data_IF_355413851821
#
_entry.id   IF_355413851821
#
_cell.length_a   1.000
_cell.length_b   1.000
_cell.length_c   1.000
_cell.angle_alpha   90.00
_cell.angle_beta   90.00
_cell.angle_gamma   90.00
#
_symmetry.space_group_name_H-M   'P 1'
#
loop_
_entity.id
_entity.type
_entity.pdbx_description
1 polymer ?
#
# COMPACT_ATOMS: atom_id res chain seq x y z
N UNK A 1 -4.96 -27.00 -20.03
CA UNK A 1 -4.48 -25.19 -20.23
C UNK A 1 -3.62 -25.24 -19.07
N UNK A 2 -2.85 -24.52 -18.68
CA UNK A 2 -2.35 -24.08 -17.19
C UNK A 2 -2.83 -23.12 -16.43
N UNK A 3 -3.50 -23.31 -15.37
CA UNK A 3 -4.70 -22.82 -14.85
C UNK A 3 -4.27 -21.50 -14.92
N UNK A 4 -4.86 -20.16 -14.75
CA UNK A 4 -4.24 -18.91 -14.66
C UNK A 4 -4.31 -18.97 -13.30
N UNK A 5 -3.01 -18.26 -12.57
CA UNK A 5 -3.01 -17.81 -11.34
C UNK A 5 -3.73 -16.61 -10.97
N UNK A 6 -4.96 -17.32 -10.24
CA UNK A 6 -6.47 -16.46 -9.80
C UNK A 6 -6.32 -16.00 -8.37
N UNK A 7 -4.82 -16.77 -7.80
CA UNK A 7 -4.64 -16.44 -6.34
C UNK A 7 -4.58 -15.76 -5.70
N UNK A 8 -3.67 -14.83 -6.36
CA UNK A 8 -3.38 -13.70 -5.61
C UNK A 8 -4.80 -12.78 -5.86
N UNK A 9 -5.53 -12.48 -7.31
CA UNK A 9 -6.40 -11.62 -7.80
C UNK A 9 -8.01 -12.01 -6.11
N UNK A 10 -8.01 -13.35 -6.60
CA UNK A 10 -9.00 -13.85 -5.34
C UNK A 10 -8.50 -13.58 -3.92
N UNK A 11 -7.65 -13.70 -3.79
CA UNK A 11 -6.86 -13.14 -2.11
C UNK A 11 -7.06 -11.32 -2.32
N UNK A 12 -6.71 -10.30 -2.84
CA UNK A 12 -7.08 -9.17 -3.21
C UNK A 12 -8.47 -8.59 -2.67
N UNK A 13 -9.49 -9.69 -3.49
CA UNK A 13 -10.98 -9.25 -3.56
C UNK A 13 -11.19 -9.55 -2.18
N UNK A 14 -10.79 -10.87 -1.38
CA UNK A 14 -11.28 -11.19 0.02
C UNK A 14 -11.31 -10.12 0.64
N UNK A 15 -10.11 -9.25 0.60
CA UNK A 15 -9.41 -8.16 1.61
C UNK A 15 -10.45 -6.94 1.08
N UNK A 16 -10.97 -6.77 0.09
CA UNK A 16 -11.84 -5.49 -0.28
C UNK A 16 -12.93 -5.67 -0.21
N UNK A 17 -13.78 -7.20 -0.08
CA UNK A 17 -15.06 -7.78 0.25
C UNK A 17 -14.95 -7.55 1.95
N UNK A 18 -13.77 -7.87 2.61
CA UNK A 18 -13.84 -7.25 4.36
C UNK A 18 -13.89 -6.17 4.74
N UNK A 19 -12.94 -4.93 3.65
CA UNK A 19 -12.87 -3.41 4.05
C UNK A 19 -14.37 -3.15 3.29
N UNK A 20 -15.50 -3.51 2.59
CA UNK A 20 -16.92 -2.91 2.38
C UNK A 20 -17.49 -3.58 3.44
N UNK A 21 -17.77 -4.32 3.95
CA UNK A 21 -18.38 -5.27 4.57
C UNK A 21 -18.09 -4.01 6.42
N UNK A 22 -16.76 -4.42 6.42
CA UNK A 22 -16.46 -3.67 8.02
C UNK A 22 -16.51 -1.77 8.12
N UNK A 23 -16.19 -1.56 6.61
CA UNK A 23 -16.17 0.06 6.87
C UNK A 23 -14.59 0.13 7.12
N UNK A 24 -13.59 -0.69 7.78
CA UNK A 24 -12.21 -0.57 8.33
C UNK A 24 -11.10 -0.92 7.05
N UNK A 25 -10.08 0.04 6.87
CA UNK A 25 -9.04 -0.98 5.85
C UNK A 25 -9.05 -2.05 6.49
N UNK A 26 -8.38 -3.34 5.50
CA UNK A 26 -7.79 -4.37 6.04
C UNK A 26 -6.02 -3.79 6.07
N UNK A 27 -5.36 -3.01 5.99
CA UNK A 27 -3.90 -2.81 6.31
C UNK A 27 -3.54 -1.25 6.47
N UNK A 28 -2.55 -1.37 7.40
CA UNK A 28 -2.30 0.16 7.64
C UNK A 28 -2.61 1.73 6.22
N UNK A 29 -3.47 2.15 6.37
CA UNK A 29 -3.19 2.98 5.55
C UNK A 29 -2.14 3.56 5.06
N UNK A 30 -1.71 4.13 6.33
CA UNK A 30 -0.51 5.37 6.77
C UNK A 30 0.65 4.74 5.86
N UNK A 31 0.84 3.11 5.54
CA UNK A 31 1.66 2.82 4.58
C UNK A 31 1.39 2.82 3.72
N UNK A 32 0.21 2.77 2.93
CA UNK A 32 0.48 2.98 1.58
C UNK A 32 0.31 4.76 1.08
N UNK A 33 -0.16 5.25 2.05
CA UNK A 33 -0.16 6.94 1.65
C UNK A 33 1.88 7.23 2.05
N UNK A 34 2.39 6.88 3.06
CA UNK A 34 3.75 6.93 3.05
C UNK A 34 4.77 6.67 1.47
N UNK A 35 4.14 4.91 1.07
CA UNK A 35 4.82 4.87 -0.08
C UNK A 35 4.74 5.37 -0.92
N UNK A 36 3.39 5.75 -1.31
CA UNK A 36 3.14 6.34 -2.35
C UNK A 36 3.66 8.03 -2.63
N UNK A 37 3.36 8.63 -1.54
CA UNK A 37 3.68 9.96 -1.11
C UNK A 37 5.47 10.15 -1.43
N UNK A 38 6.47 9.03 -0.95
CA UNK A 38 7.40 8.73 -1.39
C UNK A 38 7.98 9.13 -2.94
N UNK A 39 7.41 7.83 -3.13
CA UNK A 39 7.43 7.64 -4.83
C UNK A 39 6.85 9.03 -5.33
N UNK A 40 6.16 9.60 -5.11
CA UNK A 40 5.47 10.96 -5.63
C UNK A 40 6.25 12.24 -5.38
N UNK A 41 7.11 12.49 -4.61
CA UNK A 41 8.00 13.02 -3.97
C UNK A 41 9.53 12.96 -4.41
N UNK A 42 9.96 11.37 -4.79
CA UNK A 42 11.45 11.44 -5.35
C UNK A 42 11.25 11.81 -7.21
N UNK A 43 9.91 11.31 -7.93
CA UNK A 43 9.83 11.82 -9.23
C UNK A 43 9.30 13.07 -9.31
N UNK A 44 9.23 13.60 -8.48
CA UNK A 44 9.59 15.43 -8.24
C UNK A 44 10.71 15.85 -8.14
N UNK A 45 11.25 15.28 -7.35
CA UNK A 45 12.33 16.04 -7.20
C UNK A 45 13.47 15.27 -8.50
N UNK A 46 13.21 14.45 -9.02
CA UNK A 46 13.83 13.98 -10.01
C UNK A 46 13.59 14.77 -11.63
N UNK A 47 12.32 15.08 -11.65
CA UNK A 47 12.03 16.14 -12.23
C UNK A 47 12.71 17.25 -12.36
N UNK A 48 12.85 17.44 -11.14
CA UNK A 48 13.63 19.16 -10.73
C UNK A 48 14.87 19.22 -10.51
N UNK A 49 15.50 18.47 -11.55
CA UNK A 49 17.26 18.25 -11.54
C UNK A 49 17.75 17.71 -10.02
N UNK A 50 16.99 16.61 -9.71
CA UNK A 50 17.64 15.61 -8.68
C UNK A 50 17.97 16.73 -7.32
N UNK A 51 17.03 17.84 -7.05
CA UNK A 51 17.25 19.05 -6.03
C UNK A 51 16.21 18.01 -4.34
N UNK A 52 16.87 18.36 -3.39
CA UNK A 52 16.48 17.81 -2.33
C UNK A 52 15.35 18.59 -2.04
N UNK A 53 13.88 18.03 -1.41
CA UNK A 53 12.72 17.79 -1.23
C UNK A 53 12.43 18.10 0.30
N UNK A 54 12.13 18.96 1.22
CA UNK A 54 11.27 18.65 2.13
C UNK A 54 9.71 18.33 2.28
N UNK A 55 9.54 17.39 3.12
CA UNK A 55 8.44 15.99 3.19
C UNK A 55 7.90 16.38 4.22
N UNK A 56 7.20 17.57 4.64
CA UNK A 56 6.63 17.94 5.94
C UNK A 56 5.51 16.88 6.02
N UNK A 57 4.24 16.63 4.67
CA UNK A 57 3.29 15.79 4.43
C UNK A 57 3.80 13.91 4.82
N UNK A 58 4.86 13.82 4.58
CA UNK A 58 5.05 12.39 4.74
C UNK A 58 5.46 12.06 6.02
N UNK A 59 5.60 12.66 7.69
CA UNK A 59 5.82 12.76 9.01
C UNK A 59 4.79 11.80 8.84
N UNK A 60 4.33 10.45 8.52
CA UNK A 60 3.16 8.95 8.77
C UNK A 60 3.92 8.43 9.21
N UNK A 61 3.36 8.17 10.57
CA UNK A 61 4.05 6.80 11.35
C UNK A 61 2.78 6.18 11.38
N UNK A 62 3.26 4.45 11.04
CA UNK A 62 2.38 3.33 11.34
C UNK A 62 2.99 2.19 11.97
N UNK A 63 2.18 1.68 12.40
CA UNK A 63 2.70 -0.01 13.06
C UNK A 63 1.85 -0.87 12.37
N UNK A 64 3.08 -1.63 11.59
CA UNK A 64 2.59 -3.28 11.01
C UNK A 64 2.01 -4.08 11.99
N UNK A 65 0.91 -4.60 10.93
CA UNK A 65 0.53 -5.71 11.67
C UNK A 65 0.92 -6.98 12.37
N UNK A 66 0.99 -7.68 13.60
CA UNK A 66 1.57 -8.51 14.06
C UNK A 66 0.99 -9.80 13.22
N UNK A 67 -0.02 -9.65 13.09
CA UNK A 67 -0.72 -11.03 11.86
C UNK A 67 0.20 -10.97 10.74
N UNK A 68 0.11 -12.01 10.42
CA UNK A 68 0.79 -11.95 8.65
C UNK A 68 -0.50 -11.78 7.60
N UNK A 69 -0.65 -11.51 6.63
CA UNK A 69 -1.04 -10.94 5.90
C UNK A 69 -1.04 -11.81 4.42
N UNK A 70 0.09 -12.81 4.53
CA UNK A 70 -0.11 -13.55 3.61
C UNK A 70 -1.16 -15.04 3.05
N UNK A 71 -1.33 -14.96 2.22
CA UNK A 71 -2.39 -15.87 1.66
C UNK A 71 -2.04 -17.06 1.85
N UNK A 72 -2.31 -18.20 2.72
CA UNK A 72 -2.61 -19.60 3.11
C UNK A 72 -3.70 -20.63 2.85
N UNK A 73 -4.60 -20.06 1.89
CA UNK A 73 -5.62 -21.07 1.64
C UNK A 73 -5.37 -21.64 0.16
#
# INVERSE_FOLDING_TARGET
PPNPNVVYSAALMDNAEQMFLSGKSTYPIERTLLTSGLVQSCMTSLANNQQPMNTPHLDVNYKATRRSTFWHK
#
